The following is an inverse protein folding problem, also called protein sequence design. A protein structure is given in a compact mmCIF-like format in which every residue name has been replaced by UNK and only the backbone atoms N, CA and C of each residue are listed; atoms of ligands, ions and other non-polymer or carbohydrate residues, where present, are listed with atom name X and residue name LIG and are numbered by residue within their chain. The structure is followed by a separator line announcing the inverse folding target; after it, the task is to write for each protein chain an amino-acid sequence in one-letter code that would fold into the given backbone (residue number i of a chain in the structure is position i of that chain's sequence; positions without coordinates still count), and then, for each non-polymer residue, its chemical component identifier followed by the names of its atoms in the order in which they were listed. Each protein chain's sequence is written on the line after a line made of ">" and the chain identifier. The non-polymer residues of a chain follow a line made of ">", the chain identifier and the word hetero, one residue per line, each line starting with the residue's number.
data_IF_179390506926
#
_entry.id   IF_179390506926
#
_cell.length_a   1.000
_cell.length_b   1.000
_cell.length_c   1.000
_cell.angle_alpha   90.00
_cell.angle_beta   90.00
_cell.angle_gamma   90.00
#
_symmetry.space_group_name_H-M   'P 1'
#
loop_
_entity.id
_entity.type
_entity.pdbx_description
1 polymer ?
#
# COMPACT_ATOMS: atom_id res chain seq x y z
N UNK A 1 -26.35 -26.80 16.98
CA UNK A 1 -24.91 -26.29 17.25
C UNK A 1 -23.82 -25.34 15.64
N UNK A 2 -23.95 -24.40 15.39
CA UNK A 2 -23.76 -23.69 13.98
C UNK A 2 -22.22 -24.23 14.29
N UNK A 3 -21.93 -24.83 13.12
CA UNK A 3 -20.49 -25.37 12.35
C UNK A 3 -19.93 -24.16 11.82
N UNK A 4 -18.97 -23.25 12.62
CA UNK A 4 -18.31 -22.53 11.97
C UNK A 4 -16.85 -23.38 10.78
N UNK A 5 -16.30 -24.26 11.35
CA UNK A 5 -15.54 -25.11 10.14
C UNK A 5 -16.16 -25.04 9.03
N UNK A 6 -17.76 -25.17 8.84
CA UNK A 6 -17.77 -25.49 7.32
C UNK A 6 -17.84 -24.28 6.81
N UNK A 7 -18.15 -22.85 7.45
CA UNK A 7 -18.06 -21.55 6.44
C UNK A 7 -16.39 -21.06 6.21
N UNK A 8 -15.72 -21.48 7.33
CA UNK A 8 -14.16 -21.95 6.94
C UNK A 8 -13.44 -21.93 6.03
N UNK A 9 -14.62 -22.28 4.60
CA UNK A 9 -14.16 -22.18 3.33
C UNK A 9 -12.87 -21.17 2.82
N UNK A 10 -11.64 -21.53 2.90
CA UNK A 10 -10.71 -20.51 2.92
C UNK A 10 -10.60 -20.33 1.13
N UNK A 11 -11.81 -19.64 0.72
CA UNK A 11 -11.94 -18.39 -0.60
C UNK A 11 -10.80 -17.84 0.10
N UNK A 12 -9.66 -17.84 -0.43
CA UNK A 12 -8.35 -16.88 -0.31
C UNK A 12 -9.31 -15.28 -0.87
N UNK A 13 -9.24 -14.62 0.36
CA UNK A 13 -9.55 -13.07 -0.67
C UNK A 13 -8.70 -12.65 -1.32
N UNK A 14 -9.31 -12.78 -2.81
CA UNK A 14 -8.61 -12.12 -4.02
C UNK A 14 -8.10 -10.66 -3.21
N UNK A 15 -6.95 -10.37 -3.29
CA UNK A 15 -6.48 -9.21 -2.87
C UNK A 15 -6.80 -7.98 -4.15
N UNK A 16 -7.67 -6.97 -3.71
CA UNK A 16 -7.77 -5.80 -4.85
C UNK A 16 -6.74 -5.16 -5.02
N UNK A 17 -7.18 -5.33 -6.29
CA UNK A 17 -5.91 -4.55 -7.07
C UNK A 17 -5.41 -3.05 -7.60
N UNK A 18 -7.17 -2.48 -7.37
CA UNK A 18 -7.15 -1.14 -7.63
C UNK A 18 -6.90 -0.37 -6.48
N UNK A 19 -6.38 0.69 -6.84
CA UNK A 19 -5.65 1.48 -5.42
C UNK A 19 -6.72 1.86 -4.27
N UNK A 20 -7.85 2.43 -5.22
CA UNK A 20 -9.56 3.09 -4.40
C UNK A 20 -9.92 1.98 -3.36
N UNK A 21 -10.32 1.03 -4.50
CA UNK A 21 -10.89 -0.72 -3.90
C UNK A 21 -9.67 -1.09 -2.56
N UNK A 22 -8.54 -0.99 -2.79
CA UNK A 22 -7.62 -1.44 -1.61
C UNK A 22 -7.94 -0.35 -0.65
N UNK A 23 -8.14 0.79 -0.41
CA UNK A 23 -8.35 1.49 0.53
C UNK A 23 -9.71 1.39 1.20
N UNK A 24 -10.34 1.17 0.14
CA UNK A 24 -11.42 0.63 1.22
C UNK A 24 -11.63 -0.52 1.54
N UNK A 25 -11.18 -1.48 1.54
CA UNK A 25 -10.91 -2.65 2.07
C UNK A 25 -10.25 -2.85 3.51
N UNK A 26 -8.99 -1.77 3.54
CA UNK A 26 -8.22 -1.65 4.59
C UNK A 26 -8.62 -1.39 6.02
N UNK A 27 -7.81 -2.19 6.87
CA UNK A 27 -8.54 -2.50 8.42
C UNK A 27 -7.58 -0.92 9.16
N UNK A 28 -7.87 0.13 8.71
CA UNK A 28 -7.57 1.77 9.07
C UNK A 28 -7.79 1.64 10.78
N UNK A 29 -6.39 2.93 11.09
CA UNK A 29 -7.36 3.34 12.61
C UNK A 29 -8.35 3.98 12.37
N UNK A 30 -9.63 4.37 13.21
CA UNK A 30 -10.69 4.63 13.35
C UNK A 30 -10.67 6.26 12.86
N UNK A 31 -9.37 6.83 13.43
CA UNK A 31 -9.65 8.15 13.13
C UNK A 31 -9.29 8.32 11.82
N UNK A 32 -8.68 7.41 10.63
CA UNK A 32 -8.62 7.91 9.64
C UNK A 32 -10.11 8.01 8.67
N UNK A 33 -10.50 9.28 7.67
CA UNK A 33 -11.59 9.66 7.14
C UNK A 33 -11.36 8.95 5.26
N UNK A 34 -11.89 9.38 4.44
CA UNK A 34 -12.18 8.63 3.50
C UNK A 34 -11.26 9.37 2.46
N UNK A 35 -10.75 8.82 1.30
CA UNK A 35 -9.96 9.53 0.36
C UNK A 35 -10.65 11.00 0.09
N UNK A 36 -9.47 11.72 0.50
CA UNK A 36 -10.11 13.50 -0.05
C UNK A 36 -10.22 13.62 -1.85
N UNK A 37 -11.04 14.12 -2.62
CA UNK A 37 -11.40 14.11 -3.82
C UNK A 37 -10.53 14.04 -4.59
N UNK A 38 -9.10 15.13 -4.22
CA UNK A 38 -7.63 15.20 -4.94
C UNK A 38 -6.97 13.67 -5.03
N UNK A 39 -6.89 12.69 -3.71
CA UNK A 39 -6.75 11.62 -4.05
C UNK A 39 -6.75 10.57 -4.66
N UNK A 40 -8.40 10.52 -4.38
CA UNK A 40 -9.35 9.36 -5.29
C UNK A 40 -9.33 9.85 -6.63
N UNK A 41 -9.39 11.04 -7.18
CA UNK A 41 -8.41 11.36 -8.99
C UNK A 41 -7.40 11.50 -8.86
N UNK A 42 -6.36 11.27 -8.12
CA UNK A 42 -4.97 10.85 -8.80
C UNK A 42 -4.68 9.67 -8.71
N UNK A 43 -5.59 8.84 -7.69
CA UNK A 43 -5.66 7.28 -7.87
C UNK A 43 -6.43 6.52 -9.09
N UNK A 44 -7.28 6.98 -9.40
CA UNK A 44 -8.39 6.54 -10.34
C UNK A 44 -7.34 7.01 -12.08
N UNK A 45 -7.13 8.27 -11.89
CA UNK A 45 -6.40 8.61 -12.97
C UNK A 45 -4.79 7.70 -13.47
N UNK A 46 -4.25 7.27 -12.13
CA UNK A 46 -3.16 6.86 -12.38
C UNK A 46 -3.76 5.26 -12.65
N UNK A 47 -4.64 4.84 -12.20
CA UNK A 47 -5.39 3.17 -12.51
C UNK A 47 -6.07 3.15 -13.67
N UNK A 48 -6.54 3.86 -14.10
CA UNK A 48 -7.10 3.79 -15.78
C UNK A 48 -6.03 3.96 -16.63
N UNK A 49 -5.24 5.11 -15.84
CA UNK A 49 -4.14 5.60 -17.38
C UNK A 49 -2.76 5.19 -17.26
N UNK A 50 -2.19 5.27 -16.39
CA UNK A 50 -0.75 4.73 -16.04
C UNK A 50 -0.04 3.71 -15.48
N UNK A 51 -0.97 2.96 -14.76
CA UNK A 51 -0.33 1.83 -14.20
C UNK A 51 0.74 1.02 -15.02
N UNK A 52 0.52 0.86 -16.19
CA UNK A 52 1.31 0.37 -16.96
C UNK A 52 2.55 0.68 -17.87
N UNK A 53 2.68 2.67 -17.42
CA UNK A 53 3.93 3.41 -17.33
C UNK A 53 5.18 2.58 -16.94
N UNK A 54 6.25 2.52 -17.70
CA UNK A 54 7.43 1.96 -16.81
C UNK A 54 8.28 3.03 -15.87
N UNK A 55 7.71 4.74 -16.09
CA UNK A 55 8.33 5.63 -15.84
C UNK A 55 7.31 6.61 -15.39
N UNK A 56 7.53 7.00 -14.37
CA UNK A 56 6.17 8.21 -13.49
C UNK A 56 6.14 8.85 -13.16
N UNK A 57 6.15 10.40 -12.85
CA UNK A 57 6.48 11.40 -12.21
C UNK A 57 4.94 11.60 -11.53
N UNK A 58 4.73 11.62 -9.82
CA UNK A 58 3.23 12.42 -9.60
C UNK A 58 3.65 13.67 -8.64
N UNK A 59 3.45 14.69 -9.23
CA UNK A 59 3.36 16.16 -8.80
C UNK A 59 1.86 16.23 -8.06
N UNK A 60 2.47 16.59 -6.56
CA UNK A 60 1.16 17.11 -5.59
C UNK A 60 1.67 18.03 -4.68
N UNK A 61 1.10 19.36 -4.31
CA UNK A 61 1.42 19.71 -3.35
C UNK A 61 1.64 19.71 -2.07
N UNK A 62 1.99 20.18 -0.94
CA UNK A 62 2.49 19.30 0.65
C UNK A 62 1.35 19.61 1.31
N UNK A 63 0.67 18.40 1.87
CA UNK A 63 -0.38 18.30 2.49
C UNK A 63 -1.44 17.33 1.94
N UNK A 64 -1.08 17.24 0.78
CA UNK A 64 -2.33 16.76 -0.30
C UNK A 64 -2.30 15.24 0.00
N UNK A 65 -1.26 14.29 0.80
CA UNK A 65 -1.56 13.13 1.05
C UNK A 65 -0.60 12.33 -0.04
N UNK A 66 0.81 12.84 -0.64
CA UNK A 66 1.38 12.12 -1.32
C UNK A 66 2.27 10.46 -0.86
N UNK A 67 2.42 10.36 0.38
CA UNK A 67 2.64 9.38 1.43
C UNK A 67 1.98 8.37 0.94
N UNK A 68 0.96 8.53 1.17
CA UNK A 68 -0.60 7.81 1.35
C UNK A 68 -0.98 7.45 -0.29
N UNK A 69 -0.76 8.31 -1.36
CA UNK A 69 -1.14 7.86 -2.42
C UNK A 69 -0.08 6.99 -2.89
N UNK A 70 1.58 7.11 -2.69
CA UNK A 70 2.37 6.42 -2.97
C UNK A 70 2.25 4.70 -2.64
N UNK A 71 1.65 4.70 -0.93
CA UNK A 71 1.33 3.34 -0.51
C UNK A 71 0.65 2.74 -0.97
N UNK A 72 -0.52 3.55 -1.68
CA UNK A 72 -1.61 3.04 -2.22
C UNK A 72 -1.34 2.09 -3.62
N UNK A 73 -0.44 3.06 -4.38
CA UNK A 73 0.09 2.41 -5.59
C UNK A 73 1.20 1.46 -5.60
N UNK A 74 1.86 1.22 -4.55
CA UNK A 74 2.83 0.07 -3.95
C UNK A 74 2.06 -0.99 -3.83
N UNK A 75 1.00 -1.17 -3.18
CA UNK A 75 0.09 -2.02 -2.53
C UNK A 75 -0.49 -2.70 -3.74
N UNK A 76 -1.30 -1.76 -4.52
CA UNK A 76 -1.39 -2.41 -5.72
C UNK A 76 -0.89 -2.87 -7.08
N UNK A 77 0.32 -2.69 -7.12
CA UNK A 77 1.54 -3.01 -7.86
C UNK A 77 2.06 -4.34 -6.72
N UNK A 78 2.05 -4.36 -5.52
CA UNK A 78 2.52 -5.62 -5.07
C UNK A 78 1.00 -6.71 -5.44
N UNK A 79 0.12 -6.40 -5.11
CA UNK A 79 -1.24 -7.11 -5.43
C UNK A 79 -1.14 -7.46 -6.81
N UNK A 80 -0.99 -7.43 -7.67
CA UNK A 80 -0.57 -7.30 -8.92
C UNK A 80 0.36 -8.24 -9.41
N UNK A 81 0.97 -8.64 -8.56
CA UNK A 81 2.36 -9.35 -8.31
C UNK A 81 3.65 -9.11 -9.42
N UNK A 82 3.78 -7.68 -9.48
CA UNK A 82 4.38 -6.74 -10.56
C UNK A 82 5.81 -6.57 -9.46
N UNK A 83 6.11 -7.66 -8.77
CA UNK A 83 7.28 -7.65 -7.80
C UNK A 83 7.77 -7.01 -6.45
N UNK A 84 9.03 -7.09 -5.89
CA UNK A 84 8.57 -6.18 -4.82
C UNK A 84 8.49 -5.08 -4.80
N UNK A 85 8.46 -3.98 -3.60
CA UNK A 85 7.85 -2.60 -4.04
C UNK A 85 9.00 -1.66 -2.76
N UNK A 86 9.60 -1.04 -3.03
CA UNK A 86 10.19 -0.18 -2.20
C UNK A 86 10.06 1.33 -1.88
N UNK A 87 10.16 1.52 -1.18
CA UNK A 87 9.81 3.64 -1.08
C UNK A 87 11.02 4.09 0.08
N UNK A 88 11.77 4.71 -1.22
CA UNK A 88 13.00 5.34 -0.36
C UNK A 88 12.39 6.53 0.51
N UNK A 89 13.13 6.98 1.29
CA UNK A 89 13.41 8.35 1.50
C UNK A 89 14.57 9.59 1.66
N UNK A 90 14.65 10.57 1.76
CA UNK A 90 16.00 11.47 1.72
C UNK A 90 16.12 11.11 3.06
N UNK A 91 16.41 10.15 4.45
CA UNK A 91 16.86 10.37 5.56
C UNK A 91 15.29 9.38 6.69
N UNK A 92 16.11 9.18 7.73
CA UNK A 92 15.63 7.56 8.20
C UNK A 92 14.53 8.45 8.83
N UNK A 93 14.19 9.69 9.25
CA UNK A 93 13.13 10.53 9.92
C UNK A 93 11.78 10.22 9.27
N UNK A 94 12.10 10.70 7.56
CA UNK A 94 11.06 10.50 6.84
C UNK A 94 11.08 8.59 6.56
N UNK A 95 11.43 7.82 6.79
CA UNK A 95 11.26 6.46 6.73
C UNK A 95 10.32 6.43 7.73
N UNK A 96 10.41 6.77 9.37
CA UNK A 96 9.93 6.31 10.57
C UNK A 96 8.43 7.13 10.11
N UNK A 97 8.39 8.22 9.54
CA UNK A 97 7.02 9.32 9.35
C UNK A 97 6.16 7.78 8.31
N UNK A 98 6.78 7.55 7.32
CA UNK A 98 6.25 6.80 6.62
C UNK A 98 5.37 5.74 7.33
N UNK A 99 6.50 5.07 8.06
CA UNK A 99 5.77 3.60 8.65
C UNK A 99 4.59 3.87 9.15
N UNK A 100 5.06 5.31 9.94
CA UNK A 100 3.84 5.49 10.60
C UNK A 100 2.21 5.72 9.63
N UNK A 101 2.36 6.59 8.95
CA UNK A 101 1.45 6.34 8.10
C UNK A 101 1.06 4.79 7.33
N UNK A 102 2.29 3.91 7.21
CA UNK A 102 1.35 2.66 6.54
C UNK A 102 0.41 2.08 7.77
N UNK A 103 1.16 1.88 9.04
CA UNK A 103 0.82 1.68 10.27
C UNK A 103 -0.90 2.51 10.28
N UNK A 104 -1.29 3.62 10.15
CA UNK A 104 -2.03 4.29 10.76
C UNK A 104 -3.32 3.77 9.51
N UNK A 105 -2.91 3.35 8.20
CA UNK A 105 -3.84 2.78 7.00
C UNK A 105 -3.96 1.61 7.27
N UNK A 106 -2.88 0.74 7.78
CA UNK A 106 -3.18 -0.94 7.97
C UNK A 106 -2.50 -1.11 6.35
N UNK A 107 -0.93 -0.59 5.90
CA UNK A 107 -0.64 -0.68 4.92
C UNK A 107 0.56 -1.69 5.52
N UNK A 108 0.71 -3.21 5.26
CA UNK A 108 2.19 -4.02 5.61
C UNK A 108 3.16 -3.47 5.10
N UNK A 109 4.19 -3.16 5.63
CA UNK A 109 5.62 -3.00 5.61
C UNK A 109 6.79 -3.63 6.42
N UNK A 110 7.67 -4.02 6.19
CA UNK A 110 8.97 -4.04 6.42
C UNK A 110 10.06 -2.83 6.54
N UNK A 111 11.38 -2.65 7.55
CA UNK A 111 12.33 -2.20 7.50
C UNK A 111 13.67 -2.56 7.32
N UNK A 112 14.68 -1.75 6.69
CA UNK A 112 15.37 -2.63 7.37
C UNK A 112 16.24 -2.48 8.57
N UNK A 113 16.67 -3.69 8.66
CA UNK A 113 17.18 -3.97 10.52
C UNK A 113 18.64 -3.41 10.49
N UNK A 114 19.55 -2.82 9.27
CA UNK A 114 21.00 -2.67 9.95
C UNK A 114 21.98 -3.83 9.36
N UNK A 115 20.91 -5.33 8.76
CA UNK A 115 22.07 -6.22 8.43
C UNK A 115 22.57 -6.11 7.18
N UNK A 116 22.88 -6.31 6.87
CA UNK A 116 23.56 -6.76 4.91
C UNK A 116 22.41 -7.61 4.57
N UNK A 117 21.14 -7.93 5.13
CA UNK A 117 20.19 -8.46 4.20
C UNK A 117 18.90 -8.01 4.10
N UNK A 118 18.64 -8.12 2.94
CA UNK A 118 16.74 -7.71 3.00
C UNK A 118 16.07 -8.58 3.45
N UNK A 119 14.58 -8.26 4.03
CA UNK A 119 13.95 -9.13 4.79
C UNK A 119 13.70 -10.11 3.40
N UNK A 120 12.95 -11.12 4.37
CA UNK A 120 12.46 -11.90 3.10
C UNK A 120 10.83 -11.84 3.10
N UNK A 121 10.08 -10.69 3.49
CA UNK A 121 8.54 -10.69 3.48
C UNK A 121 8.76 -9.42 2.33
N UNK A 122 9.85 -8.70 2.07
CA UNK A 122 10.40 -8.08 0.90
C UNK A 122 10.22 -8.86 -0.52
N UNK A 123 11.55 -9.87 -0.47
CA UNK A 123 12.08 -10.88 -1.36
C UNK A 123 10.56 -11.75 -2.04
N UNK A 124 9.83 -12.24 -1.08
CA UNK A 124 9.01 -12.77 -1.55
C UNK A 124 7.66 -11.97 -1.88
N UNK A 125 7.33 -10.46 -2.11
CA UNK A 125 6.53 -9.82 -2.38
C UNK A 125 5.39 -9.85 -2.07
N UNK A 126 5.42 -9.60 -0.27
CA UNK A 126 4.42 -9.55 0.71
C UNK A 126 4.33 -8.44 1.06
N UNK A 127 4.96 -7.90 1.87
CA UNK A 127 5.26 -6.21 2.07
C UNK A 127 6.27 -5.27 1.52
N UNK A 128 5.88 -4.24 1.53
CA UNK A 128 6.84 -3.07 1.06
C UNK A 128 7.82 -2.84 2.03
N UNK A 129 9.14 -2.56 1.45
CA UNK A 129 10.01 -2.17 1.88
C UNK A 129 9.81 -0.47 2.22
#
# INVERSE_FOLDING_TARGET
>A
MVDFKKKLGLKSIEKKINPVEIYDELDRRSETGPLRPVQREVLTNWWLHRKDDKDLVLKLHTGQGKTLIGLLILQSKLNQKKGPCLYVCPNIYLVKQTCLEAEKFGIGYVTFDGSNSLPDQFLNSEKIL
#
